data_IF_321692661727
#
_entry.id   IF_321692661727
#
_cell.length_a   1.000
_cell.length_b   1.000
_cell.length_c   1.000
_cell.angle_alpha   90.00
_cell.angle_beta   90.00
_cell.angle_gamma   90.00
#
_symmetry.space_group_name_H-M   'P 1'
#
loop_
_entity.id
_entity.type
_entity.pdbx_description
1 polymer ?
#
# COMPACT_ATOMS: atom_id res chain seq x y z
N UNK A 1 -29.95 -17.97 -74.58
CA UNK A 1 -30.61 -16.50 -75.40
C UNK A 1 -31.05 -15.88 -74.47
N UNK A 2 -30.96 -14.36 -74.68
CA UNK A 2 -31.21 -12.88 -73.90
C UNK A 2 -29.58 -12.64 -73.33
N UNK A 3 -29.73 -11.55 -73.14
CA UNK A 3 -29.02 -10.47 -73.86
C UNK A 3 -27.75 -10.00 -73.06
N UNK A 4 -27.16 -8.74 -74.07
CA UNK A 4 -26.20 -7.65 -73.66
C UNK A 4 -27.16 -7.08 -72.81
N UNK A 5 -26.13 -5.93 -72.09
CA UNK A 5 -26.33 -4.32 -71.95
C UNK A 5 -25.61 -4.09 -70.48
N UNK A 6 -24.28 -3.50 -71.13
CA UNK A 6 -24.01 -1.85 -70.96
C UNK A 6 -24.35 -1.17 -69.70
N UNK A 7 -23.25 -1.17 -69.13
CA UNK A 7 -22.64 0.37 -68.44
C UNK A 7 -22.41 1.27 -67.95
N UNK A 8 -21.60 1.57 -67.23
CA UNK A 8 -21.49 3.45 -67.19
C UNK A 8 -22.35 4.50 -65.88
N UNK A 9 -21.18 4.33 -64.98
CA UNK A 9 -21.56 5.53 -64.37
C UNK A 9 -22.03 6.29 -63.79
N UNK A 10 -21.50 6.07 -62.50
CA UNK A 10 -21.55 7.63 -61.44
C UNK A 10 -21.88 8.78 -61.86
N UNK A 11 -22.62 9.42 -62.09
CA UNK A 11 -23.22 11.02 -61.91
C UNK A 11 -24.10 11.42 -60.78
N UNK A 12 -23.54 11.36 -59.36
CA UNK A 12 -23.08 13.25 -59.33
C UNK A 12 -24.26 13.85 -59.54
N UNK A 13 -25.57 14.51 -58.92
CA UNK A 13 -25.93 15.43 -58.82
C UNK A 13 -27.34 15.84 -58.65
N UNK A 14 -27.39 16.12 -57.29
CA UNK A 14 -29.35 16.20 -56.56
C UNK A 14 -29.06 16.26 -55.14
N UNK A 15 -28.32 17.20 -54.57
CA UNK A 15 -28.84 17.95 -53.47
C UNK A 15 -30.30 18.15 -53.65
N UNK A 16 -31.22 17.50 -52.98
CA UNK A 16 -32.67 18.18 -52.56
C UNK A 16 -33.26 17.67 -52.07
N UNK A 17 -33.70 17.63 -50.67
CA UNK A 17 -34.53 17.45 -49.92
C UNK A 17 -34.63 16.41 -49.52
N UNK A 18 -33.68 16.13 -48.19
CA UNK A 18 -34.69 15.54 -47.53
C UNK A 18 -34.41 16.18 -45.56
N UNK A 19 -35.43 17.53 -45.57
CA UNK A 19 -35.88 17.94 -44.45
C UNK A 19 -36.55 16.61 -43.07
N UNK A 20 -35.91 15.89 -42.13
CA UNK A 20 -36.56 15.05 -41.70
C UNK A 20 -37.69 15.51 -41.25
N UNK A 21 -38.93 14.37 -40.85
CA UNK A 21 -40.21 15.12 -40.15
C UNK A 21 -39.70 15.81 -38.70
N UNK A 22 -40.99 16.24 -38.67
CA UNK A 22 -40.93 17.17 -36.97
C UNK A 22 -40.79 16.61 -35.89
N UNK A 23 -40.67 15.42 -36.06
CA UNK A 23 -40.29 14.27 -34.76
C UNK A 23 -38.55 13.95 -34.54
N UNK A 24 -37.94 14.30 -35.52
CA UNK A 24 -36.39 14.76 -34.97
C UNK A 24 -35.79 15.56 -34.40
N UNK A 25 -36.06 16.47 -33.93
CA UNK A 25 -36.06 17.49 -32.73
C UNK A 25 -35.26 16.21 -31.65
N UNK A 26 -34.12 16.55 -31.08
CA UNK A 26 -33.39 16.06 -29.80
C UNK A 26 -34.54 17.13 -28.82
N UNK A 27 -34.18 16.23 -28.02
CA UNK A 27 -35.10 17.05 -26.65
C UNK A 27 -34.38 18.32 -26.04
N UNK A 28 -34.31 19.51 -26.49
CA UNK A 28 -34.02 20.65 -26.11
C UNK A 28 -33.67 20.55 -24.72
N UNK A 29 -32.09 20.82 -24.39
CA UNK A 29 -31.77 21.14 -22.73
C UNK A 29 -33.08 21.47 -21.86
N UNK A 30 -33.16 19.96 -20.49
CA UNK A 30 -32.59 20.58 -19.53
C UNK A 30 -33.64 19.31 -17.89
N UNK A 31 -33.02 18.34 -18.45
CA UNK A 31 -33.03 17.22 -17.38
C UNK A 31 -31.97 15.98 -17.45
N UNK A 32 -30.40 16.68 -17.20
CA UNK A 32 -29.56 15.87 -16.67
C UNK A 32 -29.82 15.91 -15.35
N UNK A 33 -30.15 14.85 -15.12
CA UNK A 33 -30.08 14.18 -13.47
C UNK A 33 -28.34 14.92 -12.84
N UNK A 34 -28.33 15.16 -11.43
CA UNK A 34 -27.36 15.50 -11.15
C UNK A 34 -26.48 14.19 -11.56
N UNK A 35 -25.01 14.54 -12.04
CA UNK A 35 -24.14 12.89 -12.19
C UNK A 35 -24.11 12.43 -10.47
N UNK A 36 -23.97 11.98 -10.22
CA UNK A 36 -23.46 11.71 -9.04
C UNK A 36 -22.36 12.42 -8.48
N UNK A 37 -22.09 13.07 -8.01
CA UNK A 37 -20.97 13.69 -7.28
C UNK A 37 -19.59 12.63 -7.15
N UNK A 38 -18.51 12.90 -8.14
CA UNK A 38 -17.70 11.44 -7.62
C UNK A 38 -16.97 11.75 -6.09
N UNK A 39 -16.64 11.12 -5.56
CA UNK A 39 -16.51 11.19 -3.91
C UNK A 39 -15.19 11.94 -3.98
N UNK A 40 -14.82 12.89 -3.47
CA UNK A 40 -13.75 13.77 -3.41
C UNK A 40 -11.95 12.39 -3.11
N UNK A 41 -11.58 12.82 -3.68
CA UNK A 41 -10.21 12.48 -3.91
C UNK A 41 -9.55 12.09 -2.51
N UNK A 42 -9.88 10.63 -1.99
CA UNK A 42 -8.80 10.45 -0.19
C UNK A 42 -7.93 10.62 -0.87
N UNK A 43 -7.02 11.15 0.31
CA UNK A 43 -5.51 10.85 0.36
C UNK A 43 -4.95 9.64 0.54
N UNK A 44 -5.67 8.23 0.69
CA UNK A 44 -5.70 7.44 0.69
C UNK A 44 -5.61 6.76 -0.78
N UNK A 45 -4.63 5.69 -1.00
CA UNK A 45 -4.51 5.07 -2.29
C UNK A 45 -5.72 4.16 -2.07
N UNK A 46 -6.64 3.88 -3.45
CA UNK A 46 -7.05 2.43 -3.70
C UNK A 46 -7.04 1.56 -3.44
N UNK A 47 -5.56 0.70 -3.67
CA UNK A 47 -5.15 -0.12 -3.22
C UNK A 47 -5.03 -0.33 -1.76
N UNK A 48 -4.85 0.44 -0.74
CA UNK A 48 -5.35 0.50 0.37
C UNK A 48 -6.84 0.38 1.28
N UNK A 49 -7.62 1.16 0.32
CA UNK A 49 -8.52 0.94 0.81
C UNK A 49 -9.46 -0.53 0.07
N UNK A 50 -9.03 -0.97 -0.82
CA UNK A 50 -9.37 -2.38 -0.82
C UNK A 50 -8.55 -3.55 0.00
N UNK A 51 -7.51 -3.10 0.53
CA UNK A 51 -7.24 -3.97 1.68
C UNK A 51 -7.87 -4.25 2.87
N UNK A 52 -8.43 -3.11 3.02
CA UNK A 52 -9.08 -2.20 4.89
C UNK A 52 -10.75 -2.96 4.41
N UNK A 53 -10.98 -2.88 3.05
CA UNK A 53 -12.53 -3.27 2.97
C UNK A 53 -12.39 -5.18 3.24
N UNK A 54 -10.95 -5.83 2.42
CA UNK A 54 -11.18 -7.37 2.50
C UNK A 54 -10.88 -7.50 4.10
N UNK A 55 -10.29 -6.82 5.24
CA UNK A 55 -9.66 -6.83 5.84
C UNK A 55 -11.55 -7.24 6.38
N UNK A 56 -11.80 -6.20 6.71
CA UNK A 56 -13.29 -5.81 7.14
C UNK A 56 -14.36 -6.93 6.54
N UNK A 57 -14.35 -7.34 5.89
CA UNK A 57 -14.86 -8.79 5.11
C UNK A 57 -14.86 -10.12 6.13
N UNK A 58 -13.49 -9.99 6.19
CA UNK A 58 -13.26 -11.15 7.02
C UNK A 58 -13.26 -11.12 8.66
N UNK A 59 -12.83 -10.08 9.17
CA UNK A 59 -12.62 -10.34 10.75
C UNK A 59 -13.45 -8.89 11.26
N UNK A 60 -14.63 -8.42 10.73
CA UNK A 60 -15.18 -7.36 10.89
C UNK A 60 -14.68 -6.19 11.60
N UNK A 61 -15.53 -5.54 12.22
CA UNK A 61 -15.15 -4.06 12.22
C UNK A 61 -13.52 -4.36 13.53
N UNK A 62 -13.18 -5.57 14.24
CA UNK A 62 -11.53 -6.00 15.12
C UNK A 62 -10.74 -6.27 13.60
N UNK A 63 -10.87 -5.76 12.94
CA UNK A 63 -9.83 -5.66 11.00
C UNK A 63 -9.48 -4.52 11.46
N UNK A 64 -10.32 -3.16 11.88
CA UNK A 64 -9.67 -2.48 11.95
C UNK A 64 -8.77 -1.83 12.56
N UNK A 65 -9.05 -2.50 13.82
CA UNK A 65 -7.48 -2.23 15.09
C UNK A 65 -6.24 -2.41 14.26
N UNK A 66 -5.32 -1.34 14.85
CA UNK A 66 -4.16 -1.63 14.24
C UNK A 66 -3.18 -2.61 14.99
N UNK A 67 -2.96 -3.66 14.01
CA UNK A 67 -2.13 -4.91 14.14
C UNK A 67 -0.80 -4.33 14.11
N UNK A 68 0.13 -5.31 15.20
CA UNK A 68 1.60 -5.05 14.85
C UNK A 68 2.54 -5.11 13.62
N UNK A 69 3.02 -3.86 13.09
CA UNK A 69 3.81 -4.27 12.41
C UNK A 69 4.92 -4.38 12.36
N UNK A 70 5.19 -4.88 13.69
CA UNK A 70 6.31 -5.87 13.98
C UNK A 70 6.91 -7.37 13.22
N UNK A 71 7.98 -7.61 12.77
CA UNK A 71 7.72 -8.71 12.31
C UNK A 71 8.20 -10.09 12.66
N UNK A 72 7.48 -10.84 12.31
CA UNK A 72 6.93 -12.17 13.56
C UNK A 72 8.76 -12.43 13.92
N UNK A 73 9.42 -12.77 13.52
CA UNK A 73 10.89 -13.18 13.38
C UNK A 73 11.64 -11.97 12.85
N UNK A 74 13.06 -11.78 14.00
CA UNK A 74 13.90 -11.05 13.17
C UNK A 74 15.54 -12.48 12.77
N UNK A 75 15.90 -12.43 11.88
CA UNK A 75 16.89 -13.36 11.85
C UNK A 75 18.18 -12.44 12.16
N UNK A 76 18.32 -11.17 12.38
CA UNK A 76 19.23 -10.75 12.79
C UNK A 76 19.09 -10.29 14.18
N UNK A 77 18.21 -11.02 15.04
CA UNK A 77 17.98 -10.92 16.29
C UNK A 77 19.36 -11.45 17.10
N UNK A 78 19.58 -10.59 18.34
CA UNK A 78 20.85 -10.91 18.86
C UNK A 78 20.61 -12.34 19.66
N UNK A 79 21.14 -13.25 20.23
CA UNK A 79 21.36 -14.75 20.41
C UNK A 79 20.34 -14.14 21.73
N UNK A 80 19.56 -15.07 22.82
CA UNK A 80 18.92 -14.86 23.60
C UNK A 80 19.83 -14.75 25.17
N UNK A 81 21.17 -16.14 24.79
CA UNK A 81 22.04 -16.08 25.55
C UNK A 81 22.57 -15.01 25.50
N UNK A 82 23.01 -14.01 25.00
CA UNK A 82 23.86 -12.66 24.86
C UNK A 82 23.43 -11.65 25.71
N UNK A 83 21.77 -11.56 25.37
CA UNK A 83 21.16 -10.43 26.15
C UNK A 83 20.67 -11.13 27.19
N UNK A 84 21.19 -12.17 28.34
CA UNK A 84 21.27 -12.52 29.38
C UNK A 84 22.48 -12.24 29.65
N UNK A 85 23.52 -12.41 29.67
CA UNK A 85 24.83 -12.09 29.19
C UNK A 85 24.82 -10.53 29.45
N UNK A 86 24.53 -9.28 28.77
CA UNK A 86 24.50 -8.09 29.20
C UNK A 86 23.79 -7.74 30.17
N UNK A 87 22.52 -8.30 31.04
CA UNK A 87 21.86 -8.34 31.69
C UNK A 87 22.32 -8.81 32.83
N UNK A 88 23.47 -9.66 32.96
CA UNK A 88 24.29 -10.26 33.91
C UNK A 88 25.21 -8.80 34.03
N UNK A 89 25.79 -8.88 33.14
CA UNK A 89 27.25 -7.44 33.45
C UNK A 89 26.64 -6.21 33.89
N UNK A 90 25.34 -6.02 33.41
CA UNK A 90 24.88 -4.95 33.79
C UNK A 90 24.51 -4.83 35.68
N UNK A 91 23.90 -5.76 35.98
CA UNK A 91 24.28 -6.43 38.03
C UNK A 91 25.12 -6.18 37.94
N UNK A 92 26.24 -6.91 37.99
CA UNK A 92 27.68 -6.92 38.25
C UNK A 92 28.39 -5.66 37.84
N UNK A 93 28.62 -4.74 37.47
CA UNK A 93 28.97 -3.80 37.12
C UNK A 93 27.86 -2.61 38.32
N UNK A 94 26.79 -2.26 38.47
CA UNK A 94 26.24 -1.57 39.20
C UNK A 94 26.28 -2.37 40.17
N UNK A 95 26.48 -3.26 40.94
CA UNK A 95 26.63 -3.84 42.51
C UNK A 95 27.89 -3.29 42.32
N UNK A 96 29.07 -3.40 41.80
CA UNK A 96 30.58 -2.43 41.84
C UNK A 96 30.60 -1.35 42.19
N UNK A 97 29.39 -0.54 41.53
CA UNK A 97 29.77 0.94 41.51
C UNK A 97 30.15 1.06 40.62
N UNK A 98 30.32 0.25 39.02
CA UNK A 98 31.14 0.69 38.18
C UNK A 98 30.56 1.48 36.76
N UNK A 99 30.98 2.07 36.21
CA UNK A 99 30.21 1.91 34.77
C UNK A 99 29.25 0.56 34.30
N UNK A 100 27.60 1.04 34.24
CA UNK A 100 27.16 0.02 32.83
C UNK A 100 27.01 0.10 32.36
N UNK A 101 27.21 1.04 31.45
CA UNK A 101 27.12 1.88 30.12
C UNK A 101 27.48 1.05 28.80
N UNK A 102 26.45 1.33 27.83
CA UNK A 102 26.64 0.46 26.64
C UNK A 102 28.38 0.06 26.29
N UNK A 103 28.82 0.77 25.59
CA UNK A 103 30.37 0.82 25.63
C UNK A 103 31.46 -0.05 26.65
N UNK A 104 31.07 0.23 28.05
CA UNK A 104 31.81 -0.53 28.80
C UNK A 104 31.52 -2.03 28.80
N UNK A 105 30.37 -2.09 28.24
CA UNK A 105 29.26 -3.70 28.54
C UNK A 105 29.99 -4.10 27.12
N UNK A 106 29.74 -3.29 25.71
CA UNK A 106 30.81 -3.89 24.82
C UNK A 106 32.01 -4.55 24.97
N UNK A 107 33.12 -3.95 25.71
CA UNK A 107 34.15 -4.74 26.15
C UNK A 107 34.28 -5.39 26.45
N UNK A 108 33.37 -5.51 27.77
CA UNK A 108 33.23 -6.97 28.22
C UNK A 108 32.85 -8.05 28.01
N UNK A 109 31.88 -7.87 27.17
CA UNK A 109 31.26 -9.33 26.02
C UNK A 109 32.58 -9.73 24.87
N UNK A 110 33.38 -8.24 24.56
CA UNK A 110 34.06 -8.58 23.40
C UNK A 110 35.99 -9.17 24.53
N UNK A 111 35.79 -9.00 25.43
CA UNK A 111 36.98 -9.27 25.81
C UNK A 111 37.37 -10.27 26.87
N UNK A 112 36.12 -10.62 27.70
CA UNK A 112 35.84 -11.85 28.67
C UNK A 112 34.87 -12.85 27.84
N UNK A 113 33.75 -12.49 26.69
CA UNK A 113 33.09 -13.43 26.35
C UNK A 113 33.29 -13.66 25.07
N UNK A 114 34.06 -13.07 24.42
CA UNK A 114 34.26 -13.45 22.86
C UNK A 114 33.37 -12.73 21.45
N UNK A 115 32.31 -12.06 22.16
CA UNK A 115 31.12 -11.71 21.93
C UNK A 115 31.10 -10.26 21.58
N UNK A 116 31.00 -9.49 20.02
CA UNK A 116 31.09 -8.63 19.75
C UNK A 116 29.49 -8.29 18.85
N UNK A 117 29.02 -7.32 19.86
CA UNK A 117 27.46 -6.47 19.80
C UNK A 117 27.61 -4.95 19.67
N UNK A 118 27.09 -4.04 19.08
CA UNK A 118 26.93 -3.16 19.35
C UNK A 118 26.54 -1.91 20.12
N UNK A 119 27.01 -1.07 20.27
CA UNK A 119 26.59 -0.43 21.67
C UNK A 119 24.98 0.30 21.40
N UNK A 120 25.02 0.45 20.53
CA UNK A 120 23.11 0.49 19.54
C UNK A 120 22.57 -0.57 20.46
N UNK A 121 23.17 -1.76 20.07
CA UNK A 121 21.96 -2.71 20.01
C UNK A 121 22.20 -3.29 22.01
N UNK A 122 22.99 -2.91 22.38
CA UNK A 122 23.70 -2.87 24.06
C UNK A 122 22.45 -2.11 25.10
N UNK A 123 22.30 -1.18 23.53
CA UNK A 123 21.50 0.20 24.58
C UNK A 123 19.70 -0.14 24.26
N UNK A 124 19.49 -1.12 23.52
CA UNK A 124 18.11 -1.58 22.99
C UNK A 124 17.75 -2.59 23.64
N UNK A 125 18.49 -3.11 24.56
CA UNK A 125 18.43 -4.71 25.79
C UNK A 125 17.69 -4.20 26.84
#
# INVERSE_FOLDING_TARGET
MSRDIGNTHRTENGCQACRPPAWSSPPSSSNTAPRPRSPAPTCISPGWVSKLVARYHAEDDTALEPRSRRPHTSPNATPPHVVDLIIGLRRDLAARGLDAGPHTIAWHLRHHHGHTVSPATISRT
#
